data_IF_401894165798
#
_entry.id   IF_401894165798
#
_cell.length_a   1.000
_cell.length_b   1.000
_cell.length_c   1.000
_cell.angle_alpha   90.00
_cell.angle_beta   90.00
_cell.angle_gamma   90.00
#
_symmetry.space_group_name_H-M   'P 1'
#
loop_
_entity.id
_entity.type
_entity.pdbx_description
1 polymer ?
#
# COMPACT_ATOMS: atom_id res chain seq x y z
N UNK A 1 64.07 -6.82 12.29
CA UNK A 1 63.67 -7.18 13.61
C UNK A 1 61.91 -7.07 13.90
N UNK A 2 61.39 -7.45 13.94
CA UNK A 2 59.96 -7.67 14.55
C UNK A 2 59.77 -6.25 15.40
N UNK A 3 58.66 -5.75 15.48
CA UNK A 3 57.57 -6.22 16.35
C UNK A 3 56.39 -6.41 16.34
N UNK A 4 55.46 -7.35 17.18
CA UNK A 4 54.58 -8.22 16.86
C UNK A 4 53.01 -7.04 17.81
N UNK A 5 51.79 -6.79 16.49
CA UNK A 5 50.73 -6.64 17.22
C UNK A 5 50.09 -7.84 17.65
N UNK A 6 48.97 -7.80 18.34
CA UNK A 6 48.31 -9.05 18.86
C UNK A 6 46.90 -8.85 18.47
N UNK A 7 46.09 -9.98 18.00
CA UNK A 7 44.44 -9.79 18.17
C UNK A 7 43.94 -9.56 19.33
N UNK A 8 43.21 -8.93 18.75
CA UNK A 8 42.00 -8.29 19.77
C UNK A 8 40.37 -9.57 19.49
N UNK A 9 39.87 -10.48 20.53
CA UNK A 9 39.07 -10.74 20.74
C UNK A 9 37.61 -10.32 20.59
N UNK A 10 36.78 -11.12 19.63
CA UNK A 10 35.57 -11.17 19.65
C UNK A 10 34.41 -11.48 20.38
N UNK A 11 33.22 -10.62 20.78
CA UNK A 11 31.86 -10.61 21.47
C UNK A 11 30.73 -11.15 20.65
N UNK A 12 30.52 -13.24 21.37
CA UNK A 12 29.17 -13.31 20.88
C UNK A 12 28.30 -12.59 21.98
N UNK A 13 27.21 -12.28 21.22
CA UNK A 13 26.41 -11.74 22.16
C UNK A 13 25.28 -12.81 22.07
N UNK A 14 25.12 -13.72 23.23
CA UNK A 14 24.44 -14.78 23.46
C UNK A 14 22.86 -14.59 23.73
N UNK A 15 21.69 -14.60 23.45
CA UNK A 15 20.18 -14.12 23.61
C UNK A 15 19.92 -15.39 24.73
N UNK A 16 19.10 -14.24 26.01
CA UNK A 16 18.64 -15.84 26.39
C UNK A 16 16.72 -15.03 25.82
N UNK A 17 16.39 -16.76 25.88
CA UNK A 17 14.92 -16.85 25.79
C UNK A 17 14.53 -17.55 27.05
N UNK A 18 13.87 -16.34 27.70
CA UNK A 18 12.73 -17.21 29.26
C UNK A 18 11.83 -17.49 28.36
N UNK A 19 11.36 -18.60 29.33
CA UNK A 19 10.80 -19.82 29.03
C UNK A 19 9.89 -19.49 30.60
N UNK A 20 8.62 -19.51 31.11
CA UNK A 20 7.92 -20.07 32.10
C UNK A 20 6.76 -20.33 32.35
N UNK A 21 6.84 -21.86 32.49
CA UNK A 21 5.42 -22.90 32.67
C UNK A 21 5.95 -23.29 34.03
N UNK A 22 4.94 -23.14 34.82
CA UNK A 22 4.89 -24.16 35.78
C UNK A 22 3.52 -23.86 37.15
N UNK A 23 2.33 -23.87 37.05
CA UNK A 23 1.12 -24.95 38.31
C UNK A 23 0.85 -24.66 39.44
N UNK A 24 -0.30 -24.52 39.95
CA UNK A 24 -1.12 -25.23 41.03
C UNK A 24 -1.21 -24.41 42.13
N UNK A 25 -2.68 -23.98 42.71
CA UNK A 25 -2.62 -23.88 43.86
C UNK A 25 -4.52 -24.33 44.53
N UNK A 26 -4.86 -25.21 45.05
CA UNK A 26 -6.19 -25.46 44.77
C UNK A 26 -6.91 -24.65 46.02
N UNK A 27 -8.40 -25.11 46.16
CA UNK A 27 -9.20 -24.41 47.54
C UNK A 27 -9.82 -23.26 47.02
N UNK A 28 -11.29 -23.36 47.02
CA UNK A 28 -12.87 -23.36 47.61
C UNK A 28 -13.78 -23.46 47.92
N UNK A 29 -14.47 -24.54 47.97
CA UNK A 29 -16.02 -24.38 47.37
C UNK A 29 -16.97 -23.76 48.35
N UNK A 30 -18.11 -23.46 47.40
CA UNK A 30 -19.49 -23.25 48.27
C UNK A 30 -20.78 -22.34 47.24
N UNK A 31 -21.86 -23.16 46.59
CA UNK A 31 -22.77 -22.90 46.98
C UNK A 31 -23.53 -21.59 45.69
N UNK A 32 -24.06 -22.00 44.80
CA UNK A 32 -25.48 -21.67 44.39
C UNK A 32 -26.29 -22.45 44.09
N UNK A 33 -27.51 -23.23 44.46
CA UNK A 33 -28.60 -23.92 43.55
C UNK A 33 -29.67 -22.84 43.59
N UNK A 34 -30.62 -22.84 43.21
CA UNK A 34 -31.06 -22.21 42.72
C UNK A 34 -31.75 -21.03 41.77
N UNK A 35 -32.23 -21.79 40.37
CA UNK A 35 -33.15 -20.63 39.69
C UNK A 35 -33.64 -21.58 38.41
N UNK A 36 -33.88 -22.98 38.32
CA UNK A 36 -34.69 -23.60 37.52
C UNK A 36 -36.64 -23.72 37.95
N UNK A 37 -37.12 -22.36 37.50
CA UNK A 37 -38.30 -22.50 38.31
C UNK A 37 -39.15 -21.15 37.78
N UNK A 38 -38.75 -20.44 37.19
CA UNK A 38 -39.47 -19.08 36.69
C UNK A 38 -39.46 -19.17 34.92
N UNK A 39 -38.95 -20.02 34.14
CA UNK A 39 -39.28 -20.02 32.37
C UNK A 39 -40.57 -21.31 32.17
N UNK A 40 -41.15 -21.39 32.98
CA UNK A 40 -42.35 -22.53 32.48
C UNK A 40 -43.64 -21.93 32.66
N UNK A 41 -43.88 -20.37 32.43
CA UNK A 41 -45.12 -20.11 32.18
C UNK A 41 -45.57 -18.98 30.94
N UNK A 42 -45.04 -18.56 30.24
CA UNK A 42 -44.67 -17.92 28.44
C UNK A 42 -44.93 -19.11 27.59
N UNK A 43 -46.02 -19.15 27.24
CA UNK A 43 -45.76 -19.96 26.00
C UNK A 43 -45.19 -19.34 24.47
N UNK A 44 -43.55 -18.74 24.43
CA UNK A 44 -42.80 -18.12 23.35
C UNK A 44 -41.92 -18.90 22.73
N UNK A 45 -42.66 -19.08 21.37
CA UNK A 45 -42.13 -20.07 20.48
C UNK A 45 -40.03 -19.86 20.53
N UNK A 46 -39.75 -20.62 20.91
CA UNK A 46 -38.01 -20.88 20.98
C UNK A 46 -37.48 -20.89 19.75
N UNK A 47 -38.54 -21.03 18.52
CA UNK A 47 -38.20 -20.72 16.87
C UNK A 47 -37.68 -19.69 16.46
N UNK A 48 -38.61 -18.17 17.21
CA UNK A 48 -38.29 -16.79 17.01
C UNK A 48 -37.42 -16.26 17.39
N UNK A 49 -36.69 -17.10 19.06
CA UNK A 49 -35.28 -16.58 19.24
C UNK A 49 -34.14 -17.00 18.33
N UNK A 50 -34.47 -18.02 17.59
CA UNK A 50 -33.58 -18.87 16.33
C UNK A 50 -33.37 -18.03 15.47
N UNK A 51 -34.93 -17.62 14.99
CA UNK A 51 -34.70 -16.78 13.84
C UNK A 51 -34.08 -15.48 14.00
N UNK A 52 -34.63 -14.61 15.27
CA UNK A 52 -34.12 -13.96 15.41
C UNK A 52 -32.73 -13.25 15.48
N UNK A 53 -31.53 -14.47 15.87
CA UNK A 53 -30.02 -14.63 16.00
C UNK A 53 -29.48 -15.13 14.68
N UNK A 54 -30.47 -15.67 13.69
CA UNK A 54 -30.06 -16.28 12.23
C UNK A 54 -30.57 -14.50 11.31
N UNK A 55 -30.95 -13.87 12.00
CA UNK A 55 -31.29 -12.71 11.20
C UNK A 55 -30.77 -11.32 11.95
N UNK A 56 -29.59 -11.29 12.61
CA UNK A 56 -29.05 -10.67 12.60
C UNK A 56 -27.46 -10.49 11.07
N UNK A 57 -28.20 -10.25 10.27
CA UNK A 57 -27.99 -9.89 8.74
C UNK A 57 -25.92 -9.73 9.22
N UNK A 58 -25.08 -10.64 8.64
CA UNK A 58 -23.74 -10.24 8.17
C UNK A 58 -23.84 -8.99 7.30
N UNK A 59 -23.71 -7.75 7.90
CA UNK A 59 -23.75 -6.70 7.10
C UNK A 59 -23.65 -6.92 6.08
N UNK A 60 -24.65 -6.76 5.01
CA UNK A 60 -25.10 -7.03 3.70
C UNK A 60 -23.55 -6.85 2.95
N UNK A 61 -22.55 -7.17 2.73
CA UNK A 61 -21.56 -6.86 1.68
C UNK A 61 -21.84 -5.77 1.28
N UNK A 62 -21.78 -4.53 1.28
CA UNK A 62 -21.82 -3.14 0.61
C UNK A 62 -21.53 -4.10 -0.84
N UNK A 63 -21.74 -4.33 -1.85
CA UNK A 63 -21.04 -5.14 -3.30
C UNK A 63 -21.91 -3.74 -4.07
N UNK A 64 -20.72 -2.93 -3.93
CA UNK A 64 -20.72 -1.65 -4.87
C UNK A 64 -19.54 -0.64 -5.08
N UNK A 65 -18.84 -0.75 -3.32
CA UNK A 65 -18.02 0.16 -2.78
C UNK A 65 -16.20 -0.09 -2.90
N UNK A 66 -16.19 -1.50 -3.56
CA UNK A 66 -14.40 -1.96 -3.25
C UNK A 66 -14.23 -1.47 -4.65
N UNK A 67 -14.53 -0.88 -5.91
CA UNK A 67 -13.55 -0.61 -7.40
C UNK A 67 -12.52 0.27 -6.85
N UNK A 68 -11.27 -0.15 -7.36
CA UNK A 68 -10.09 1.13 -7.18
C UNK A 68 -11.02 2.58 -8.18
N UNK A 69 -10.87 3.32 -7.66
CA UNK A 69 -11.20 4.53 -7.73
C UNK A 69 -9.81 4.88 -9.11
N UNK A 70 -10.74 5.41 -10.48
CA UNK A 70 -10.30 6.17 -11.63
C UNK A 70 -9.28 6.91 -11.60
N UNK A 71 -9.96 7.72 -10.35
CA UNK A 71 -8.67 8.71 -10.09
C UNK A 71 -8.92 9.39 -8.95
N UNK A 72 -7.25 9.81 -8.26
CA UNK A 72 -7.00 9.83 -6.84
C UNK A 72 -6.92 11.80 -6.93
N UNK A 73 -7.27 12.28 -5.85
CA UNK A 73 -7.64 13.58 -5.68
C UNK A 73 -6.94 14.10 -4.11
N UNK A 74 -6.33 15.33 -4.33
CA UNK A 74 -6.28 15.59 -2.48
C UNK A 74 -7.33 16.06 -2.18
N UNK A 75 -7.81 15.63 -0.78
CA UNK A 75 -9.10 16.02 0.06
C UNK A 75 -8.16 16.87 0.96
N UNK A 76 -8.55 18.47 1.12
CA UNK A 76 -8.38 18.41 2.58
C UNK A 76 -9.01 18.79 3.42
N UNK A 77 -8.79 17.98 4.93
CA UNK A 77 -9.54 18.01 5.96
C UNK A 77 -8.97 18.43 6.87
N UNK A 78 -9.65 19.32 7.91
CA UNK A 78 -9.55 19.66 9.09
C UNK A 78 -9.68 18.15 10.34
N UNK A 79 -8.93 17.61 10.88
CA UNK A 79 -9.43 16.64 11.97
C UNK A 79 -9.41 17.02 13.05
N UNK A 80 -10.24 16.78 13.75
CA UNK A 80 -10.47 18.25 15.20
C UNK A 80 -10.74 16.98 16.21
N UNK A 81 -10.01 16.60 17.10
CA UNK A 81 -9.74 15.77 18.37
C UNK A 81 -10.85 16.30 19.00
N UNK A 82 -11.38 15.45 19.67
CA UNK A 82 -12.63 16.00 21.01
C UNK A 82 -12.55 16.71 21.93
N UNK A 83 -11.80 17.11 22.16
CA UNK A 83 -10.93 18.34 23.14
C UNK A 83 -10.74 19.43 22.64
N UNK A 84 -10.49 19.38 21.25
CA UNK A 84 -9.73 20.97 20.08
C UNK A 84 -10.84 21.17 19.80
N UNK A 85 -10.30 22.56 19.03
CA UNK A 85 -11.52 23.36 18.60
C UNK A 85 -11.42 23.28 17.15
N UNK A 86 -12.44 23.76 16.15
CA UNK A 86 -12.54 23.70 14.43
C UNK A 86 -11.48 24.60 14.08
N UNK A 87 -11.03 24.66 12.99
CA UNK A 87 -10.68 25.78 12.47
C UNK A 87 -11.45 26.88 12.71
N UNK A 88 -10.34 27.96 12.35
CA UNK A 88 -10.78 29.34 12.00
C UNK A 88 -11.07 29.79 11.06
N UNK A 89 -11.77 30.80 10.11
CA UNK A 89 -11.64 31.34 8.80
C UNK A 89 -10.36 31.69 8.02
N UNK A 90 -9.49 32.02 9.33
CA UNK A 90 -8.11 32.51 9.20
C UNK A 90 -7.65 31.47 8.65
N UNK A 91 -7.13 30.20 9.36
CA UNK A 91 -6.48 28.76 9.92
C UNK A 91 -6.84 28.41 8.20
N UNK A 92 -8.56 28.01 7.93
CA UNK A 92 -8.76 27.63 6.98
C UNK A 92 -8.38 28.16 5.20
N UNK A 93 -8.54 29.62 5.42
CA UNK A 93 -7.78 30.13 3.99
C UNK A 93 -6.46 30.36 3.98
N UNK A 94 -5.91 30.44 5.53
CA UNK A 94 -4.32 29.51 5.16
C UNK A 94 -3.70 28.34 4.66
N UNK A 95 -4.64 27.61 5.09
CA UNK A 95 -3.91 26.15 4.65
C UNK A 95 -4.39 25.86 2.83
N UNK A 96 -5.59 26.66 2.63
CA UNK A 96 -6.01 26.96 1.12
C UNK A 96 -5.20 26.98 0.57
N UNK A 97 -4.25 28.36 0.46
CA UNK A 97 -3.33 29.14 0.18
C UNK A 97 -1.69 28.50 -0.31
N UNK A 98 -1.34 27.60 1.34
CA UNK A 98 -0.75 26.62 0.69
C UNK A 98 -0.58 25.47 0.14
N UNK A 99 -2.05 25.00 -0.03
CA UNK A 99 -2.35 23.76 -0.89
C UNK A 99 -2.13 24.36 -2.39
N UNK A 100 -2.43 25.61 -2.57
CA UNK A 100 -2.34 26.03 -4.11
C UNK A 100 -0.87 26.39 -4.36
N UNK A 101 -0.24 26.85 -3.53
CA UNK A 101 1.04 26.86 -3.83
C UNK A 101 1.90 25.43 -3.89
N UNK A 102 1.39 24.74 -2.82
CA UNK A 102 1.99 23.11 -3.40
C UNK A 102 1.50 22.86 -4.48
N UNK A 103 0.44 22.66 -4.94
CA UNK A 103 -0.50 22.27 -6.14
C UNK A 103 0.83 22.68 -7.50
N UNK A 104 0.83 24.32 -7.28
CA UNK A 104 1.36 25.00 -8.28
C UNK A 104 2.75 24.52 -8.25
N UNK A 105 3.34 24.10 -7.39
CA UNK A 105 4.83 23.92 -7.52
C UNK A 105 5.32 22.56 -7.90
N UNK A 106 4.00 21.38 -7.61
CA UNK A 106 4.02 19.85 -8.30
C UNK A 106 3.61 20.26 -10.07
N UNK A 107 2.90 21.29 -10.19
CA UNK A 107 2.87 21.46 -11.56
C UNK A 107 3.87 21.77 -12.60
N UNK A 108 4.91 22.77 -11.83
CA UNK A 108 6.33 23.10 -12.62
C UNK A 108 6.84 22.20 -12.30
N UNK A 109 7.29 21.23 -11.35
CA UNK A 109 8.17 20.07 -11.23
C UNK A 109 7.88 18.67 -12.37
N UNK A 110 6.36 18.62 -12.60
CA UNK A 110 5.76 17.50 -13.56
C UNK A 110 5.59 18.40 -14.81
N UNK A 111 6.49 19.22 -15.31
CA UNK A 111 5.87 19.48 -16.24
C UNK A 111 4.38 19.99 -17.07
N UNK A 112 3.77 20.79 -16.08
CA UNK A 112 2.49 21.17 -16.17
C UNK A 112 1.29 20.08 -16.16
N UNK A 113 1.69 18.95 -15.22
CA UNK A 113 0.47 18.11 -14.76
C UNK A 113 0.74 18.11 -12.98
N UNK A 114 -0.50 17.58 -12.49
CA UNK A 114 -0.23 17.91 -11.07
C UNK A 114 -1.41 17.04 -10.59
N UNK A 115 -1.38 17.03 -8.88
CA UNK A 115 -3.08 16.82 -8.63
C UNK A 115 -4.15 17.74 -8.87
N UNK A 116 -5.33 17.08 -8.48
CA UNK A 116 -6.56 17.70 -8.63
C UNK A 116 -7.14 17.90 -6.90
N UNK A 117 -7.83 18.91 -6.49
CA UNK A 117 -8.25 19.42 -5.40
C UNK A 117 -9.57 18.58 -5.44
N UNK A 118 -10.23 17.29 -4.77
CA UNK A 118 -12.02 16.58 -4.49
C UNK A 118 -12.41 18.37 -4.88
N UNK A 119 -13.79 17.50 -5.49
CA UNK A 119 -14.77 18.88 -5.93
C UNK A 119 -15.37 19.88 -5.29
N UNK A 120 -15.36 19.44 -3.96
CA UNK A 120 -15.65 20.28 -2.41
C UNK A 120 -14.59 20.45 -2.16
N UNK A 121 -14.44 21.89 -2.60
CA UNK A 121 -13.09 22.66 -2.64
C UNK A 121 -12.81 23.27 -1.16
N UNK A 122 -13.75 23.16 -0.34
CA UNK A 122 -14.02 23.44 1.22
C UNK A 122 -13.12 22.50 1.92
N UNK A 123 -12.36 22.71 3.14
CA UNK A 123 -11.77 22.03 4.12
C UNK A 123 -12.86 21.33 4.57
N UNK A 124 -13.20 20.07 4.23
CA UNK A 124 -14.24 18.98 5.25
C UNK A 124 -13.34 18.92 6.61
N UNK A 125 -14.16 19.27 7.44
CA UNK A 125 -14.21 18.84 9.36
C UNK A 125 -14.52 17.92 9.47
N UNK A 126 -13.56 16.93 10.48
CA UNK A 126 -13.97 15.72 10.84
C UNK A 126 -13.96 16.17 12.16
N UNK A 127 -14.76 15.09 12.90
CA UNK A 127 -14.98 15.04 14.58
C UNK A 127 -14.21 13.92 14.63
N UNK A 128 -13.08 14.11 15.50
CA UNK A 128 -12.74 12.72 16.12
C UNK A 128 -13.03 12.00 17.19
N UNK A 129 -12.75 10.81 17.63
CA UNK A 129 -13.77 10.13 18.55
C UNK A 129 -13.16 10.19 19.53
N UNK A 130 -12.19 10.45 19.55
CA UNK A 130 -10.85 10.06 20.68
C UNK A 130 -10.32 12.20 21.26
N UNK A 131 -9.89 11.98 22.22
CA UNK A 131 -8.99 13.62 22.60
C UNK A 131 -7.78 13.05 21.91
N UNK A 132 -6.96 14.39 21.61
CA UNK A 132 -5.69 14.69 21.13
C UNK A 132 -4.64 13.47 21.62
N UNK A 133 -4.70 13.77 23.12
CA UNK A 133 -3.64 12.66 24.04
C UNK A 133 -3.76 10.83 23.51
N UNK A 134 -4.82 10.64 23.09
CA UNK A 134 -5.18 8.89 22.62
C UNK A 134 -4.47 9.09 21.40
N UNK A 135 -4.67 9.95 20.21
CA UNK A 135 -3.52 9.73 19.03
C UNK A 135 -2.32 10.01 19.07
N UNK A 136 -1.90 10.48 19.94
CA UNK A 136 -0.28 10.71 20.72
C UNK A 136 0.16 10.14 21.30
N UNK A 137 -0.77 8.77 21.93
CA UNK A 137 -0.09 7.43 22.38
C UNK A 137 -0.51 6.30 21.50
N UNK A 138 -1.00 6.44 20.22
CA UNK A 138 -1.28 5.48 19.14
C UNK A 138 -0.19 5.44 18.69
N UNK A 139 -0.18 4.40 17.78
CA UNK A 139 0.95 3.52 16.93
C UNK A 139 0.26 4.60 15.92
N UNK A 140 1.89 4.57 15.15
CA UNK A 140 2.58 5.50 14.18
C UNK A 140 1.78 7.07 14.31
N UNK A 141 1.75 7.78 16.02
CA UNK A 141 1.20 9.15 15.85
C UNK A 141 0.09 9.46 15.93
N UNK A 142 -0.59 7.94 15.64
CA UNK A 142 -2.53 8.00 15.15
C UNK A 142 -2.57 8.47 14.25
N UNK A 143 -1.97 7.98 12.75
CA UNK A 143 -2.19 8.67 11.27
C UNK A 143 -3.41 7.44 11.23
N UNK A 144 -3.18 5.82 11.89
CA UNK A 144 -3.67 5.01 11.05
C UNK A 144 -5.35 4.96 11.79
N UNK A 145 -5.69 5.54 12.85
CA UNK A 145 -6.93 5.55 13.80
C UNK A 145 -7.58 7.04 13.11
N UNK A 146 -6.75 8.08 12.95
CA UNK A 146 -7.16 9.58 11.55
C UNK A 146 -7.95 8.84 10.40
N UNK A 147 -7.02 8.14 10.06
CA UNK A 147 -7.50 7.37 8.68
C UNK A 147 -9.19 6.46 8.84
N UNK A 148 -8.92 5.83 10.05
CA UNK A 148 -9.89 4.70 9.66
C UNK A 148 -11.11 5.16 10.45
N UNK A 149 -11.19 6.53 10.67
CA UNK A 149 -11.94 7.54 11.21
C UNK A 149 -12.75 8.38 10.38
N UNK A 150 -11.93 8.89 9.18
CA UNK A 150 -12.18 9.45 7.95
C UNK A 150 -12.66 8.34 6.87
N UNK A 151 -11.91 7.10 6.91
CA UNK A 151 -12.85 6.47 6.01
C UNK A 151 -14.36 5.96 6.09
N UNK A 152 -14.61 5.72 7.72
CA UNK A 152 -15.81 5.85 8.12
C UNK A 152 -16.58 6.48 7.90
N UNK A 153 -16.14 7.88 8.64
CA UNK A 153 -17.39 9.41 8.23
C UNK A 153 -17.58 9.70 6.75
N UNK A 154 -16.30 9.26 5.91
CA UNK A 154 -16.83 9.48 4.22
C UNK A 154 -17.37 7.50 4.12
N UNK A 155 -17.81 6.99 4.65
CA UNK A 155 -18.19 5.61 4.02
C UNK A 155 -17.69 4.80 2.84
N UNK A 156 -16.46 5.31 3.26
CA UNK A 156 -15.52 4.49 2.58
C UNK A 156 -14.59 3.34 2.93
N UNK A 157 -13.81 2.33 1.79
CA UNK A 157 -13.39 1.59 2.20
C UNK A 157 -11.55 2.12 1.89
N UNK A 158 -10.40 1.47 2.34
CA UNK A 158 -9.11 1.63 1.89
C UNK A 158 -8.96 1.65 0.70
N UNK A 159 -9.93 0.65 0.13
CA UNK A 159 -9.74 0.36 -1.42
C UNK A 159 -10.48 1.47 -2.24
N UNK A 160 -11.56 1.58 -2.01
CA UNK A 160 -12.43 2.51 -3.05
C UNK A 160 -12.20 4.22 -3.00
N UNK A 161 -11.10 4.10 -1.57
CA UNK A 161 -11.37 5.44 -1.27
C UNK A 161 -10.18 6.63 -2.17
N UNK A 162 -10.72 7.65 -2.89
CA UNK A 162 -10.37 8.73 -4.18
C UNK A 162 -9.64 9.81 -3.54
N UNK A 163 -9.22 9.56 -2.48
CA UNK A 163 -8.48 11.08 -1.68
C UNK A 163 -7.41 10.75 -1.29
N UNK A 164 -5.63 11.31 -1.67
CA UNK A 164 -5.18 11.61 -0.26
C UNK A 164 -5.71 12.77 0.36
N UNK A 165 -5.89 12.19 1.72
CA UNK A 165 -6.52 13.15 2.88
C UNK A 165 -5.13 13.92 3.11
N UNK A 166 -5.31 15.34 3.28
CA UNK A 166 -4.55 16.26 3.40
C UNK A 166 -5.12 16.80 4.44
N UNK A 167 -4.53 16.25 5.94
CA UNK A 167 -5.17 16.67 7.27
C UNK A 167 -4.68 17.58 7.95
N UNK A 168 -5.48 18.56 8.62
CA UNK A 168 -5.18 19.68 9.04
C UNK A 168 -5.31 19.38 10.58
N UNK A 169 -4.29 18.79 11.61
CA UNK A 169 -4.67 17.82 13.08
C UNK A 169 -5.28 19.45 13.69
N UNK A 170 -5.99 19.65 14.34
CA UNK A 170 -6.54 20.50 15.21
C UNK A 170 -5.56 20.41 16.38
N UNK A 171 -4.81 21.55 16.34
CA UNK A 171 -4.18 21.45 17.86
C UNK A 171 -3.28 22.54 17.68
N UNK A 172 -3.88 23.53 18.97
CA UNK A 172 -3.03 24.72 18.74
C UNK A 172 -1.74 24.98 19.82
N UNK A 173 -1.78 24.01 20.83
CA UNK A 173 -0.45 24.34 21.75
C UNK A 173 0.78 23.74 21.36
N UNK A 174 0.58 22.66 20.60
CA UNK A 174 2.15 22.33 20.47
C UNK A 174 2.13 21.43 19.22
N UNK A 175 3.41 21.08 18.47
CA UNK A 175 3.71 20.53 16.92
C UNK A 175 2.93 19.39 16.89
N UNK A 176 2.39 18.53 17.61
CA UNK A 176 2.07 17.13 17.35
C UNK A 176 0.71 17.14 16.49
N UNK A 177 0.70 16.49 14.98
CA UNK A 177 1.95 15.56 14.22
C UNK A 177 2.87 16.66 14.07
N UNK A 178 4.28 16.58 14.25
CA UNK A 178 5.15 17.27 13.33
C UNK A 178 5.00 16.91 11.71
N UNK A 179 4.88 16.42 11.46
CA UNK A 179 4.40 15.86 10.26
C UNK A 179 4.78 14.09 9.32
N UNK A 180 4.02 13.86 8.48
CA UNK A 180 4.03 12.68 7.90
C UNK A 180 3.27 12.63 6.94
N UNK A 181 3.40 11.32 5.91
CA UNK A 181 2.71 11.54 5.17
C UNK A 181 2.69 9.68 4.25
N UNK A 182 1.87 9.11 4.27
CA UNK A 182 1.93 7.61 2.80
C UNK A 182 0.72 7.31 2.33
N UNK A 183 1.20 6.77 1.37
CA UNK A 183 -0.11 6.22 0.61
C UNK A 183 -0.76 5.32 1.40
N UNK A 184 -2.36 4.46 1.71
CA UNK A 184 -2.89 3.96 2.62
C UNK A 184 -2.43 2.35 2.11
N UNK A 185 -2.78 2.04 1.08
CA UNK A 185 -2.11 0.70 0.26
C UNK A 185 -0.84 0.40 0.00
N UNK A 186 -0.21 1.50 0.47
CA UNK A 186 1.43 1.14 -0.14
C UNK A 186 1.22 1.47 -1.74
N UNK A 187 2.98 1.21 -1.88
CA UNK A 187 3.09 1.62 -3.59
C UNK A 187 2.81 2.55 -4.04
N UNK A 188 2.84 2.64 -5.61
CA UNK A 188 2.58 3.77 -6.42
C UNK A 188 1.02 3.55 -6.76
N UNK A 189 -0.17 4.11 -7.23
CA UNK A 189 -1.46 3.88 -8.00
C UNK A 189 -2.24 2.98 -7.25
N UNK A 190 -2.00 2.69 -6.02
CA UNK A 190 -2.80 1.72 -5.21
C UNK A 190 -4.02 2.22 -5.00
N UNK A 191 -4.60 3.44 -4.74
CA UNK A 191 -5.64 4.65 -4.47
C UNK A 191 -5.52 5.19 -3.15
N UNK A 192 -5.89 5.87 -2.54
CA UNK A 192 -5.65 7.29 -1.60
C UNK A 192 -4.13 6.74 -1.11
N UNK A 193 -4.13 8.14 -0.37
CA UNK A 193 -3.12 8.42 0.81
C UNK A 193 -3.13 9.28 1.68
N UNK A 194 -2.41 9.40 2.48
CA UNK A 194 -2.70 10.69 3.80
C UNK A 194 -1.31 10.82 4.04
N UNK A 195 -1.53 12.72 4.37
CA UNK A 195 -0.40 13.18 5.00
C UNK A 195 -1.12 14.09 6.42
N UNK A 196 -0.54 14.34 7.16
CA UNK A 196 -1.18 14.97 8.56
C UNK A 196 0.14 15.70 9.11
N UNK A 197 -0.60 17.19 9.78
CA UNK A 197 0.40 18.18 10.18
C UNK A 197 -0.72 18.87 11.36
N UNK A 198 0.14 19.20 12.35
CA UNK A 198 -0.55 19.40 13.11
C UNK A 198 -1.28 21.86 12.99
N UNK A 199 -2.09 22.08 12.88
CA UNK A 199 -2.58 23.28 13.00
C UNK A 199 -1.34 24.32 14.03
N UNK A 200 -0.95 24.14 14.67
CA UNK A 200 0.22 24.80 15.28
C UNK A 200 0.91 25.05 14.39
N UNK A 201 1.74 23.99 13.89
CA UNK A 201 2.73 24.17 12.55
C UNK A 201 2.37 25.06 11.53
N UNK A 202 1.26 25.37 10.67
CA UNK A 202 0.50 25.95 9.86
C UNK A 202 0.83 27.45 10.66
N UNK A 203 0.59 27.59 11.87
CA UNK A 203 0.56 29.15 12.25
C UNK A 203 1.90 29.51 12.53
N UNK A 204 2.81 28.87 13.26
CA UNK A 204 4.24 29.08 13.75
C UNK A 204 5.24 28.89 13.16
N UNK A 205 5.24 27.89 12.10
CA UNK A 205 6.35 27.11 11.09
C UNK A 205 6.55 28.34 9.79
N UNK A 206 7.47 28.94 9.81
CA UNK A 206 7.49 29.48 8.43
C UNK A 206 8.18 28.78 7.35
N UNK A 207 8.35 27.25 7.52
CA UNK A 207 8.60 26.02 6.56
C UNK A 207 7.78 25.45 6.69
N UNK A 208 6.51 25.29 6.59
CA UNK A 208 5.03 24.98 6.66
C UNK A 208 4.84 24.63 5.32
N UNK A 209 5.27 25.21 4.14
CA UNK A 209 5.41 25.04 3.01
C UNK A 209 6.32 24.05 2.62
N UNK A 210 7.47 24.17 2.72
CA UNK A 210 8.21 23.18 2.09
C UNK A 210 7.65 21.18 3.02
N UNK A 211 7.58 21.78 4.16
CA UNK A 211 6.98 20.58 4.86
C UNK A 211 6.08 19.88 4.34
N UNK A 212 4.76 21.04 4.43
CA UNK A 212 3.69 20.58 3.11
C UNK A 212 4.02 19.91 1.58
N UNK A 213 4.90 20.21 1.26
CA UNK A 213 5.62 19.47 -0.42
C UNK A 213 6.10 18.53 0.26
N UNK A 214 6.92 18.06 1.11
CA UNK A 214 7.47 16.92 1.38
C UNK A 214 6.64 16.20 1.65
N UNK A 215 5.70 15.92 2.59
CA UNK A 215 4.52 15.44 3.07
C UNK A 215 3.57 14.95 2.12
N UNK A 216 3.28 15.70 1.03
CA UNK A 216 2.43 15.63 -0.28
C UNK A 216 3.20 14.47 -0.97
N UNK A 217 4.45 14.38 -1.00
CA UNK A 217 5.48 13.41 -2.15
C UNK A 217 5.55 11.90 -1.37
N UNK A 218 5.14 12.12 0.24
CA UNK A 218 5.20 10.98 0.59
C UNK A 218 4.05 10.09 0.60
N UNK A 219 2.86 11.34 0.35
CA UNK A 219 1.68 10.66 0.37
C UNK A 219 1.07 10.07 -1.20
N UNK A 220 1.77 10.70 -1.84
CA UNK A 220 2.11 10.12 -3.76
C UNK A 220 2.94 8.88 -3.99
N UNK A 221 3.38 8.53 -2.68
CA UNK A 221 4.07 7.16 -2.64
C UNK A 221 5.63 7.17 -2.79
N UNK A 222 6.24 8.60 -2.51
CA UNK A 222 8.13 9.12 -2.88
C UNK A 222 8.52 8.46 -1.63
N UNK A 223 9.83 7.45 -1.09
CA UNK A 223 10.55 7.40 -0.04
C UNK A 223 11.44 9.10 0.23
N UNK A 224 12.08 8.63 0.87
CA UNK A 224 13.45 9.28 1.26
C UNK A 224 14.41 8.72 0.36
N UNK A 225 14.91 10.02 0.33
CA UNK A 225 16.51 10.07 -1.14
C UNK A 225 17.25 8.38 -0.55
N UNK A 226 17.78 8.51 0.64
CA UNK A 226 18.47 7.54 1.19
C UNK A 226 18.54 6.41 1.01
N UNK A 227 17.11 5.53 0.96
CA UNK A 227 17.32 4.71 -0.15
C UNK A 227 17.52 4.25 -1.05
N UNK A 228 17.90 5.40 -1.97
CA UNK A 228 18.31 5.41 -2.79
C UNK A 228 20.22 5.81 -3.21
N UNK A 229 20.52 5.81 -1.95
CA UNK A 229 21.97 6.00 -1.60
C UNK A 229 22.40 7.75 -1.48
N UNK A 230 21.85 8.21 -1.65
CA UNK A 230 21.45 10.32 -1.91
C UNK A 230 21.64 10.41 -0.78
N UNK A 231 22.47 11.82 -0.13
CA UNK A 231 22.58 12.35 1.06
C UNK A 231 21.30 13.14 1.87
N UNK A 232 20.70 12.50 2.71
CA UNK A 232 19.48 13.51 3.13
C UNK A 232 19.26 14.58 3.39
N UNK A 233 20.48 15.41 3.85
CA UNK A 233 20.52 16.33 3.84
C UNK A 233 21.12 17.40 3.03
N UNK A 234 21.47 17.33 1.53
CA UNK A 234 21.77 17.95 0.84
C UNK A 234 21.83 17.99 -0.61
N UNK A 235 20.35 16.69 -0.95
CA UNK A 235 19.97 16.36 -2.39
C UNK A 235 19.28 17.39 -2.50
N UNK A 236 19.13 18.08 -3.59
CA UNK A 236 18.29 18.82 -4.24
C UNK A 236 16.36 18.48 -4.42
N UNK A 237 16.55 17.05 -4.22
CA UNK A 237 14.82 16.47 -3.81
C UNK A 237 14.30 17.26 -3.19
N UNK A 238 12.90 17.29 -3.15
CA UNK A 238 12.08 17.60 -1.86
C UNK A 238 11.67 16.05 -0.79
N UNK A 239 12.48 15.15 -1.25
CA UNK A 239 12.33 14.27 -0.78
C UNK A 239 13.41 14.21 0.06
N UNK A 240 14.35 15.07 1.06
CA UNK A 240 15.47 15.44 1.08
C UNK A 240 15.43 16.57 2.46
N UNK A 241 15.84 16.36 3.48
CA UNK A 241 16.00 16.95 4.87
C UNK A 241 16.72 18.54 4.82
N UNK A 242 17.25 18.81 3.19
CA UNK A 242 18.18 19.72 2.89
C UNK A 242 17.20 21.17 3.36
N UNK A 243 18.57 21.70 4.18
CA UNK A 243 17.50 22.83 4.64
C UNK A 243 17.50 24.36 4.39
N UNK A 244 18.05 24.56 2.56
CA UNK A 244 18.30 24.95 1.74
C UNK A 244 16.69 25.04 0.94
N UNK A 245 16.16 24.13 1.14
CA UNK A 245 14.65 24.29 0.80
C UNK A 245 13.10 24.99 1.24
N UNK A 246 13.71 25.34 2.72
CA UNK A 246 13.04 25.66 3.95
C UNK A 246 12.28 26.91 3.27
N UNK A 247 11.02 26.96 3.28
CA UNK A 247 10.19 28.03 3.32
C UNK A 247 10.19 29.31 3.86
N UNK A 248 9.64 30.66 3.51
CA UNK A 248 9.16 31.63 4.47
C UNK A 248 7.73 31.94 4.31
N UNK A 249 6.91 31.31 5.38
CA UNK A 249 5.48 31.24 4.85
C UNK A 249 4.93 30.62 3.73
N UNK A 250 4.46 31.66 2.79
CA UNK A 250 3.52 31.44 1.40
C UNK A 250 4.94 31.69 0.85
N UNK A 251 6.01 32.49 0.96
CA UNK A 251 7.22 32.68 0.14
C UNK A 251 7.71 30.80 -0.50
N UNK A 252 8.00 30.94 -1.60
CA UNK A 252 8.62 29.34 -1.70
C UNK A 252 10.38 29.60 -1.44
N UNK A 253 11.05 28.81 -1.06
CA UNK A 253 12.71 29.15 -1.04
C UNK A 253 13.17 29.55 -2.27
N UNK A 254 14.31 30.44 -2.18
CA UNK A 254 15.07 30.80 -3.23
C UNK A 254 15.74 29.97 -3.79
N UNK A 255 15.96 28.37 -3.22
CA UNK A 255 16.50 27.36 -3.77
C UNK A 255 15.25 26.05 -3.43
N UNK A 256 14.16 26.12 -4.05
CA UNK A 256 12.86 25.26 -3.52
C UNK A 256 13.69 23.67 -4.29
N UNK A 257 13.03 23.08 -2.78
CA UNK A 257 13.36 21.44 -3.84
C UNK A 257 12.62 21.15 -5.08
N UNK A 258 13.15 19.97 -5.70
CA UNK A 258 12.81 19.43 -7.42
C UNK A 258 12.59 17.96 -6.82
N UNK A 259 12.29 17.53 -8.33
CA UNK A 259 12.57 15.91 -7.51
C UNK A 259 13.39 15.43 -8.74
N UNK A 260 14.23 14.21 -8.27
CA UNK A 260 15.17 13.63 -8.66
C UNK A 260 14.33 12.54 -9.54
N UNK A 261 15.52 12.12 -10.54
CA UNK A 261 15.03 10.62 -11.60
C UNK A 261 13.90 9.70 -11.05
N UNK A 262 14.59 9.02 -9.76
CA UNK A 262 13.72 8.07 -9.33
C UNK A 262 12.26 8.75 -8.69
N UNK A 263 11.96 9.97 -7.70
CA UNK A 263 11.11 10.80 -7.96
C UNK A 263 9.42 10.81 -8.94
N UNK A 264 10.42 11.20 -9.66
CA UNK A 264 9.90 11.10 -11.57
C UNK A 264 9.50 10.12 -11.45
N UNK A 265 10.00 9.06 -11.85
CA UNK A 265 9.50 7.79 -12.33
C UNK A 265 8.63 6.96 -11.44
N UNK A 266 8.91 7.35 -9.95
CA UNK A 266 8.16 6.94 -9.27
C UNK A 266 6.23 7.22 -9.29
N UNK A 267 6.76 8.46 -9.36
CA UNK A 267 5.01 9.49 -9.76
C UNK A 267 4.51 9.33 -10.83
N UNK A 268 5.58 9.00 -11.82
CA UNK A 268 4.99 8.25 -13.48
C UNK A 268 3.94 7.22 -13.44
N UNK A 269 4.32 6.33 -12.42
CA UNK A 269 3.31 4.83 -11.67
C UNK A 269 2.18 5.40 -11.32
N UNK A 270 2.53 7.07 -10.85
CA UNK A 270 0.89 6.95 -9.75
C UNK A 270 0.24 7.59 -10.84
N UNK A 271 -0.71 7.33 -12.07
CA UNK A 271 -0.97 7.59 -13.42
C UNK A 271 -2.61 8.06 -12.35
N UNK A 272 -3.55 7.63 -11.66
CA UNK A 272 -4.38 8.10 -10.92
C UNK A 272 -4.36 9.30 -10.49
N UNK A 273 -3.24 9.68 -9.86
CA UNK A 273 -3.49 11.25 -9.60
C UNK A 273 -2.33 11.67 -10.80
N UNK A 274 -1.25 11.50 -11.42
CA UNK A 274 -0.42 12.42 -12.33
C UNK A 274 -0.91 11.65 -13.64
N UNK A 275 -2.02 11.61 -14.40
CA UNK A 275 -2.11 10.94 -15.53
C UNK A 275 -1.14 11.07 -16.64
N UNK A 276 -0.75 12.50 -17.16
CA UNK A 276 0.13 12.94 -17.92
C UNK A 276 1.55 12.75 -17.78
N UNK A 277 1.62 12.54 -16.36
CA UNK A 277 3.28 12.45 -16.15
C UNK A 277 3.76 10.91 -16.65
N UNK A 278 4.93 11.52 -17.52
CA UNK A 278 5.43 10.14 -17.88
C UNK A 278 7.19 10.10 -17.83
N UNK A 279 7.50 9.19 -17.58
CA UNK A 279 9.22 8.82 -17.06
C UNK A 279 9.84 8.85 -18.59
N UNK A 280 10.90 9.26 -18.83
CA UNK A 280 11.81 9.63 -20.13
C UNK A 280 13.52 9.69 -20.24
N UNK A 281 13.95 8.21 -19.45
CA UNK A 281 15.46 8.36 -18.93
C UNK A 281 16.05 9.15 -19.64
N UNK A 282 16.23 9.44 -21.29
CA UNK A 282 16.96 10.18 -21.67
C UNK A 282 16.48 12.15 -21.65
N UNK A 283 15.56 12.23 -20.64
CA UNK A 283 15.10 13.48 -20.61
C UNK A 283 15.38 13.57 -19.05
N UNK A 284 15.16 12.85 -18.11
CA UNK A 284 14.71 12.68 -16.62
C UNK A 284 15.86 12.17 -16.09
N UNK A 285 16.58 11.62 -16.77
CA UNK A 285 18.06 11.64 -16.08
C UNK A 285 19.58 12.32 -16.53
N UNK A 286 20.14 13.21 -15.64
CA UNK A 286 20.93 14.28 -15.75
C UNK A 286 22.29 13.51 -17.17
N UNK A 287 22.41 14.53 -17.68
CA UNK A 287 23.54 13.96 -18.51
C UNK A 287 24.56 13.17 -17.59
N UNK A 288 25.21 11.69 -18.14
CA UNK A 288 26.53 10.90 -16.99
C UNK A 288 25.97 10.76 -15.83
N UNK A 289 24.52 11.15 -15.47
CA UNK A 289 23.98 10.61 -14.19
C UNK A 289 23.64 9.07 -14.02
N UNK A 290 23.60 8.21 -12.77
CA UNK A 290 22.94 6.72 -13.00
C UNK A 290 21.90 6.91 -12.14
N UNK A 291 21.19 5.99 -12.19
CA UNK A 291 19.66 6.43 -11.01
C UNK A 291 19.63 4.70 -10.84
N UNK A 292 18.87 4.80 -9.41
CA UNK A 292 19.11 3.39 -8.54
C UNK A 292 18.08 2.68 -9.45
N UNK A 293 18.31 1.00 -9.70
CA UNK A 293 17.31 0.37 -11.05
C UNK A 293 16.32 -0.04 -10.35
N UNK A 294 15.86 0.23 -9.12
CA UNK A 294 14.64 -0.39 -8.30
C UNK A 294 13.99 0.87 -8.22
N UNK A 295 12.87 0.99 -7.55
CA UNK A 295 11.68 1.89 -6.90
C UNK A 295 11.81 1.37 -5.92
N UNK A 296 11.90 1.82 -4.90
CA UNK A 296 11.87 1.44 -3.42
C UNK A 296 10.03 1.96 -2.97
N UNK A 297 8.95 1.42 -2.78
CA UNK A 297 7.28 1.77 -2.25
C UNK A 297 7.51 1.38 -1.06
N UNK A 298 6.51 2.94 -0.47
CA UNK A 298 6.04 2.75 0.74
C UNK A 298 5.42 1.70 0.77
N UNK A 299 5.34 0.59 2.10
CA UNK A 299 4.34 -0.19 2.23
C UNK A 299 2.58 0.06 2.83
N UNK A 300 1.86 -0.30 2.68
CA UNK A 300 0.36 0.00 3.14
C UNK A 300 0.21 0.12 4.66
N UNK A 301 -0.55 0.77 4.87
CA UNK A 301 -1.20 1.23 6.06
C UNK A 301 -1.86 -0.19 7.19
N UNK A 302 -1.17 -0.19 8.43
CA UNK A 302 -1.97 -1.08 8.81
C UNK A 302 -3.39 0.07 9.83
N UNK A 303 -4.60 -0.77 9.12
CA UNK A 303 -5.56 0.43 9.73
C UNK A 303 -6.48 -0.32 10.68
N UNK A 304 -6.70 0.11 11.99
CA UNK A 304 -8.29 -0.39 12.84
C UNK A 304 -9.00 -0.30 11.77
N UNK A 305 -10.11 -1.47 12.28
CA UNK A 305 -11.28 -2.03 11.60
C UNK A 305 -10.86 -2.19 9.97
N UNK A 306 -9.90 -2.13 9.46
CA UNK A 306 -10.26 -2.72 8.09
C UNK A 306 -9.63 -3.66 7.83
N UNK A 307 -9.21 -4.48 6.54
CA UNK A 307 -8.68 -5.82 6.70
C UNK A 307 -7.34 -5.20 5.90
N UNK A 308 -6.60 -6.33 6.15
CA UNK A 308 -5.07 -6.21 5.93
C UNK A 308 -5.00 -5.85 4.20
N UNK A 309 -4.11 -5.16 3.51
CA UNK A 309 -4.03 -4.54 2.06
C UNK A 309 -3.75 -5.89 0.96
N UNK A 310 -2.80 -6.52 1.51
CA UNK A 310 -2.10 -7.83 0.60
C UNK A 310 -2.97 -9.24 0.53
N UNK A 311 -2.86 -9.33 -0.57
CA UNK A 311 -3.80 -10.77 -0.63
C UNK A 311 -3.06 -12.06 -0.47
N UNK A 312 -3.82 -13.24 0.08
CA UNK A 312 -3.19 -14.57 0.53
C UNK A 312 -2.94 -15.27 -0.91
N UNK A 313 -1.82 -15.84 -1.16
CA UNK A 313 -1.64 -17.04 -1.93
C UNK A 313 -1.03 -17.74 -1.60
N UNK A 314 -1.30 -19.16 -1.82
CA UNK A 314 -1.45 -20.47 -1.63
C UNK A 314 -1.07 -21.41 -3.13
N UNK A 315 -0.13 -22.52 -2.71
CA UNK A 315 -0.15 -23.56 -3.52
C UNK A 315 -0.08 -24.73 -3.40
N UNK A 316 -0.17 -25.75 -4.52
CA UNK A 316 0.14 -26.91 -4.28
C UNK A 316 1.51 -27.55 -4.36
N UNK A 317 2.28 -26.26 -5.08
CA UNK A 317 3.26 -26.83 -6.24
C UNK A 317 4.85 -26.64 -5.39
N UNK A 318 4.62 -25.85 -3.71
CA UNK A 318 5.60 -25.82 -2.93
C UNK A 318 5.90 -24.56 -3.26
N UNK A 319 7.07 -24.13 -2.50
CA UNK A 319 7.96 -22.64 -2.57
C UNK A 319 9.56 -23.06 -2.23
N UNK A 320 10.23 -23.46 -3.74
CA UNK A 320 11.70 -24.27 -3.57
C UNK A 320 12.39 -22.58 -4.05
N UNK A 321 13.56 -23.18 -3.40
CA UNK A 321 14.70 -22.07 -3.21
C UNK A 321 14.68 -20.90 -2.76
N UNK A 322 13.79 -20.75 -1.51
CA UNK A 322 13.99 -19.83 -0.43
C UNK A 322 13.00 -18.78 -1.36
N UNK A 323 11.73 -19.15 -2.34
CA UNK A 323 10.96 -18.11 -2.56
C UNK A 323 9.62 -18.14 -1.83
N UNK A 324 8.95 -17.64 -2.24
CA UNK A 324 7.37 -17.92 -1.79
C UNK A 324 6.44 -17.27 -3.06
N UNK A 325 5.41 -18.46 -2.82
CA UNK A 325 4.23 -18.10 -3.70
C UNK A 325 3.61 -16.73 -3.49
N UNK A 326 3.50 -16.08 -2.49
CA UNK A 326 3.15 -14.37 -2.26
C UNK A 326 4.30 -13.48 -3.32
N UNK A 327 5.11 -13.63 -3.73
CA UNK A 327 6.15 -12.79 -4.49
C UNK A 327 5.44 -12.77 -5.78
N UNK A 328 4.56 -13.65 -6.56
CA UNK A 328 4.02 -13.57 -7.70
C UNK A 328 3.19 -12.59 -7.94
N UNK A 329 2.57 -11.87 -6.81
CA UNK A 329 1.56 -10.60 -6.64
C UNK A 329 2.24 -8.98 -6.11
N UNK A 330 3.15 -9.22 -5.21
CA UNK A 330 4.00 -8.05 -4.87
C UNK A 330 5.68 -7.79 -5.41
N UNK A 331 6.29 -6.89 -5.31
CA UNK A 331 7.29 -6.32 -5.59
C UNK A 331 7.55 -5.93 -6.91
N UNK A 332 8.62 -6.09 -7.22
CA UNK A 332 9.20 -5.98 -8.87
C UNK A 332 9.10 -6.78 -9.42
N UNK A 333 8.58 -6.65 -10.74
CA UNK A 333 8.67 -8.10 -11.87
C UNK A 333 10.33 -7.58 -12.73
N UNK A 334 11.08 -8.55 -11.93
CA UNK A 334 12.16 -8.30 -12.70
C UNK A 334 12.66 -8.46 -14.10
N UNK A 335 13.18 -8.40 -14.80
CA UNK A 335 12.99 -8.91 -16.54
C UNK A 335 13.56 -10.41 -16.73
N UNK A 336 12.96 -10.57 -17.53
CA UNK A 336 13.64 -12.51 -17.43
C UNK A 336 15.22 -12.66 -17.96
N UNK A 337 15.24 -11.57 -18.79
CA UNK A 337 16.66 -11.64 -19.67
C UNK A 337 17.47 -10.43 -19.58
N UNK A 338 19.13 -10.85 -19.56
CA UNK A 338 19.80 -9.15 -19.75
C UNK A 338 21.21 -9.56 -18.89
N UNK A 339 22.26 -9.28 -18.90
CA UNK A 339 23.47 -9.00 -18.56
C UNK A 339 23.30 -9.07 -16.94
N UNK A 340 23.79 -9.91 -16.06
CA UNK A 340 23.90 -10.07 -14.71
C UNK A 340 22.19 -10.49 -13.86
N UNK A 341 21.00 -10.94 -15.05
CA UNK A 341 20.05 -11.38 -14.90
C UNK A 341 19.80 -13.02 -14.22
N UNK A 342 19.25 -12.84 -13.02
CA UNK A 342 19.35 -14.32 -12.52
C UNK A 342 18.13 -14.34 -11.70
N UNK A 343 17.93 -15.52 -11.36
CA UNK A 343 16.71 -16.14 -10.26
C UNK A 343 17.13 -15.03 -8.93
N UNK A 344 16.15 -14.66 -8.82
CA UNK A 344 15.55 -13.70 -7.35
C UNK A 344 14.92 -14.40 -6.42
N UNK A 345 14.94 -15.12 -5.62
CA UNK A 345 13.92 -15.52 -4.30
C UNK A 345 12.88 -14.68 -3.77
N UNK A 346 13.23 -13.34 -3.33
CA UNK A 346 13.15 -11.97 -3.47
C UNK A 346 11.64 -11.87 -3.49
N UNK A 347 11.56 -11.66 -4.96
CA UNK A 347 10.91 -11.20 -6.04
C UNK A 347 9.94 -12.43 -6.91
N UNK A 348 10.29 -13.47 -6.94
CA UNK A 348 10.00 -14.45 -7.70
C UNK A 348 9.27 -15.53 -6.90
N UNK A 349 8.55 -16.47 -7.63
CA UNK A 349 8.01 -17.62 -6.97
C UNK A 349 8.58 -18.67 -7.83
N UNK A 350 9.35 -20.00 -7.08
CA UNK A 350 10.01 -21.17 -8.06
C UNK A 350 8.69 -22.59 -7.24
N UNK A 351 8.37 -23.35 -8.23
CA UNK A 351 7.71 -24.37 -7.64
C UNK A 351 8.71 -25.52 -7.39
N UNK A 352 8.14 -26.34 -6.67
CA UNK A 352 8.98 -27.58 -6.91
C UNK A 352 9.02 -28.55 -8.38
N UNK A 353 9.86 -29.59 -8.14
CA UNK A 353 9.65 -30.30 -9.60
C UNK A 353 7.76 -30.80 -9.53
N UNK A 354 7.25 -30.66 -10.72
CA UNK A 354 5.62 -30.65 -10.99
C UNK A 354 5.50 -32.40 -12.14
N UNK A 355 5.01 -33.65 -10.75
CA UNK A 355 4.96 -34.78 -11.68
C UNK A 355 3.39 -34.53 -12.46
N UNK A 356 3.62 -34.68 -14.09
CA UNK A 356 2.85 -34.19 -15.10
C UNK A 356 2.53 -32.23 -14.68
N UNK A 357 3.40 -31.94 -15.05
CA UNK A 357 3.54 -30.54 -15.33
C UNK A 357 2.53 -29.32 -14.82
N UNK A 358 2.03 -29.75 -13.89
CA UNK A 358 0.85 -28.88 -13.30
C UNK A 358 0.68 -28.48 -12.11
N UNK A 359 0.83 -26.63 -11.87
CA UNK A 359 0.59 -25.89 -10.59
C UNK A 359 -0.27 -25.39 -10.24
N UNK A 360 -1.41 -25.42 -9.18
CA UNK A 360 -2.55 -24.47 -8.63
C UNK A 360 -1.84 -23.34 -7.80
N UNK A 361 -2.07 -22.11 -8.11
CA UNK A 361 -1.92 -21.01 -6.86
C UNK A 361 -3.44 -20.45 -7.13
N UNK A 362 -4.45 -20.58 -5.89
CA UNK A 362 -5.24 -19.67 -5.25
C UNK A 362 -5.31 -18.72 -4.61
N UNK A 363 -5.42 -17.38 -5.17
CA UNK A 363 -5.29 -15.67 -4.58
C UNK A 363 -6.18 -15.40 -4.39
N UNK A 364 -6.27 -14.69 -2.89
CA UNK A 364 -7.68 -14.43 -2.41
C UNK A 364 -7.02 -13.08 -2.31
N UNK A 365 -7.90 -12.23 -2.54
CA UNK A 365 -8.04 -10.51 -2.30
C UNK A 365 -8.81 -10.46 -0.97
N UNK A 366 -8.59 -9.74 -0.73
CA UNK A 366 -9.22 -8.68 1.05
C UNK A 366 -10.82 -8.24 0.74
N UNK A 367 -10.53 -8.07 -0.42
CA UNK A 367 -12.34 -7.89 -0.89
C UNK A 367 -12.19 -8.15 -2.47
N UNK A 368 -13.82 -8.40 -3.38
CA UNK A 368 -13.82 -8.40 -4.37
C UNK A 368 -13.39 -7.41 -5.72
N UNK A 369 -12.20 -7.89 -6.25
CA UNK A 369 -11.74 -7.48 -7.68
C UNK A 369 -12.63 -7.49 -8.76
N UNK A 370 -12.76 -6.67 -9.59
CA UNK A 370 -13.26 -6.31 -10.70
C UNK A 370 -11.63 -6.48 -11.84
N UNK A 371 -11.84 -7.91 -12.96
CA UNK A 371 -10.86 -8.00 -13.98
C UNK A 371 -11.10 -8.37 -15.12
N UNK A 372 -10.52 -8.03 -16.07
CA UNK A 372 -10.70 -8.63 -17.60
C UNK A 372 -9.33 -8.76 -18.16
N UNK A 373 -8.54 -8.86 -17.90
CA UNK A 373 -7.10 -9.52 -18.38
C UNK A 373 -6.25 -9.70 -16.99
N UNK A 374 -5.26 -10.90 -17.24
CA UNK A 374 -4.45 -11.38 -16.18
C UNK A 374 -3.16 -11.08 -17.62
N UNK A 375 -2.23 -10.45 -16.56
CA UNK A 375 -1.06 -10.47 -17.23
C UNK A 375 0.36 -11.55 -16.53
N UNK A 376 1.13 -12.49 -17.39
CA UNK A 376 1.44 -13.82 -16.61
C UNK A 376 2.95 -13.65 -17.08
N UNK A 377 3.80 -12.90 -15.93
CA UNK A 377 5.59 -12.72 -16.36
C UNK A 377 6.30 -14.07 -15.75
N UNK A 378 6.39 -14.89 -16.79
CA UNK A 378 7.16 -16.58 -16.30
C UNK A 378 8.39 -15.96 -16.92
N UNK A 379 9.31 -17.09 -16.43
CA UNK A 379 10.83 -17.68 -17.11
C UNK A 379 12.06 -16.82 -15.60
N UNK A 380 12.83 -17.15 -16.26
CA UNK A 380 14.16 -16.26 -15.46
C UNK A 380 15.48 -16.54 -16.23
N UNK A 381 16.08 -16.11 -16.68
CA UNK A 381 17.52 -16.33 -16.90
C UNK A 381 17.01 -16.46 -18.42
N UNK A 382 16.27 -15.93 -19.15
CA UNK A 382 16.52 -16.21 -20.59
C UNK A 382 15.97 -17.98 -20.97
N UNK A 383 15.84 -18.79 -20.29
CA UNK A 383 16.48 -20.04 -20.63
C UNK A 383 15.19 -21.01 -20.07
N UNK A 384 14.53 -20.50 -18.83
CA UNK A 384 14.03 -21.65 -18.08
C UNK A 384 12.51 -21.19 -17.40
N UNK A 385 11.80 -22.55 -17.22
CA UNK A 385 10.65 -22.80 -16.30
C UNK A 385 9.73 -21.48 -16.88
N UNK A 386 9.62 -21.42 -17.85
CA UNK A 386 7.98 -20.86 -18.59
C UNK A 386 6.81 -21.67 -18.78
N UNK A 387 5.95 -20.78 -18.43
CA UNK A 387 4.54 -21.62 -18.34
C UNK A 387 3.97 -21.45 -19.91
N UNK A 388 3.50 -22.73 -19.91
CA UNK A 388 3.00 -23.26 -21.26
C UNK A 388 1.76 -23.58 -21.30
N UNK A 389 1.09 -23.21 -21.05
CA UNK A 389 -0.77 -22.84 -21.00
C UNK A 389 -1.30 -22.62 -19.24
N UNK A 390 -2.61 -21.83 -19.49
CA UNK A 390 -2.82 -22.04 -18.15
C UNK A 390 -4.56 -22.17 -17.91
N UNK A 391 -5.39 -22.34 -17.11
CA UNK A 391 -6.68 -22.32 -16.75
C UNK A 391 -6.85 -20.94 -15.64
N UNK A 392 -7.72 -20.27 -15.83
CA UNK A 392 -8.31 -19.25 -14.89
C UNK A 392 -9.46 -19.32 -14.18
N UNK A 393 -9.83 -19.22 -13.29
CA UNK A 393 -10.82 -19.81 -12.86
C UNK A 393 -11.61 -18.89 -11.92
N UNK A 394 -12.33 -18.36 -11.36
CA UNK A 394 -13.33 -17.60 -10.36
C UNK A 394 -14.32 -18.31 -9.19
N UNK A 395 -14.02 -18.74 -7.72
CA UNK A 395 -13.91 -19.32 -6.96
C UNK A 395 -15.00 -18.00 -6.46
N UNK A 396 -16.60 -18.87 -6.17
CA UNK A 396 -17.31 -18.57 -4.85
C UNK A 396 -16.85 -18.70 -3.55
N UNK A 397 -18.41 -18.24 -3.04
CA UNK A 397 -18.02 -18.59 -1.69
C UNK A 397 -17.94 -20.00 -1.07
N UNK A 398 -18.55 -20.92 -1.54
CA UNK A 398 -18.73 -22.26 -1.54
C UNK A 398 -17.86 -22.72 -2.26
N UNK A 399 -16.45 -21.98 -2.48
CA UNK A 399 -15.43 -22.82 -3.45
C UNK A 399 -15.65 -23.50 -4.89
N UNK A 400 -16.86 -23.33 -5.53
CA UNK A 400 -17.24 -23.53 -6.79
C UNK A 400 -16.41 -22.83 -7.24
N UNK A 401 -15.83 -23.37 -9.03
CA UNK A 401 -15.28 -23.05 -9.76
C UNK A 401 -16.04 -22.83 -10.84
N UNK A 402 -15.88 -21.68 -11.55
CA UNK A 402 -16.15 -21.17 -12.86
C UNK A 402 -14.95 -20.80 -13.86
N UNK A 403 -14.69 -21.62 -15.03
CA UNK A 403 -13.63 -20.93 -16.41
C UNK A 403 -13.99 -19.97 -16.63
N UNK A 404 -12.85 -18.67 -16.86
CA UNK A 404 -12.63 -17.63 -17.14
C UNK A 404 -11.98 -17.44 -18.34
N UNK A 405 -11.11 -18.66 -18.34
CA UNK A 405 -9.79 -18.97 -19.42
C UNK A 405 -9.70 -20.00 -19.37
N UNK A 406 -8.89 -20.64 -20.54
CA UNK A 406 -7.96 -21.98 -20.65
C UNK A 406 -7.43 -22.12 -22.15
N UNK A 407 -6.16 -21.59 -21.96
CA UNK A 407 -5.27 -21.47 -22.97
C UNK A 407 -4.03 -21.79 -22.95
N UNK A 408 -3.17 -21.99 -24.20
CA UNK A 408 -1.62 -22.09 -23.83
C UNK A 408 -1.18 -20.45 -23.69
N UNK A 409 -0.01 -19.95 -23.42
CA UNK A 409 0.35 -19.12 -23.01
C UNK A 409 1.73 -19.26 -24.08
N UNK A 410 1.81 -18.29 -24.90
CA UNK A 410 2.85 -18.27 -25.99
C UNK A 410 3.86 -17.46 -26.17
N UNK A 411 3.97 -16.32 -25.01
CA UNK A 411 4.80 -15.86 -24.54
C UNK A 411 4.92 -15.81 -23.00
N UNK A 412 6.54 -15.65 -22.37
CA UNK A 412 6.72 -15.53 -21.41
C UNK A 412 6.20 -13.74 -20.56
N UNK A 413 6.12 -13.18 -21.50
CA UNK A 413 5.30 -11.90 -21.20
C UNK A 413 3.40 -11.95 -21.98
N UNK A 414 2.36 -12.73 -21.19
CA UNK A 414 1.54 -12.88 -21.92
C UNK A 414 -0.05 -12.08 -21.20
N UNK A 415 -0.71 -11.64 -21.89
CA UNK A 415 -1.67 -11.06 -21.38
C UNK A 415 -3.44 -11.77 -21.71
N UNK A 416 -3.41 -12.41 -21.07
CA UNK A 416 -4.90 -12.99 -21.26
C UNK A 416 -6.47 -12.67 -20.75
N UNK A 417 -6.65 -12.31 -21.75
CA UNK A 417 -8.20 -11.27 -21.58
C UNK A 417 -9.12 -12.25 -21.41
N UNK A 418 -10.04 -12.05 -20.47
CA UNK A 418 -11.45 -12.84 -20.22
C UNK A 418 -13.04 -11.71 -19.92
N UNK A 419 -13.99 -12.47 -19.70
CA UNK A 419 -15.27 -11.70 -19.57
C UNK A 419 -15.61 -10.69 -18.06
N UNK A 420 -15.06 -9.35 -18.54
CA UNK A 420 -15.32 -8.56 -16.65
C UNK A 420 -15.63 -9.34 -15.91
N UNK A 421 -14.92 -9.58 -14.41
CA UNK A 421 -15.18 -10.42 -13.87
C UNK A 421 -15.00 -10.34 -12.44
N UNK A 422 -16.05 -9.74 -11.62
CA UNK A 422 -15.46 -9.35 -10.51
C UNK A 422 -15.49 -10.79 -9.28
N UNK A 423 -14.12 -10.88 -8.76
CA UNK A 423 -14.23 -12.32 -7.50
C UNK A 423 -13.10 -11.94 -6.62
N UNK A 424 -13.29 -12.55 -5.37
CA UNK A 424 -12.41 -11.92 -4.23
C UNK A 424 -11.33 -13.19 -4.46
N UNK A 425 -11.90 -15.06 -4.65
CA UNK A 425 -11.23 -15.46 -4.96
C UNK A 425 -10.63 -16.37 -6.39
N UNK A 426 -9.40 -16.40 -6.38
CA UNK A 426 -9.13 -17.10 -8.18
C UNK A 426 -8.31 -18.12 -8.06
N UNK A 427 -8.67 -18.82 -8.92
CA UNK A 427 -7.67 -20.63 -9.32
C UNK A 427 -6.71 -20.04 -10.20
N UNK A 428 -5.64 -20.37 -10.66
CA UNK A 428 -4.80 -20.64 -11.25
C UNK A 428 -4.34 -21.57 -11.76
N UNK A 429 -4.69 -22.22 -12.76
CA UNK A 429 -3.80 -23.97 -12.86
C UNK A 429 -2.72 -22.94 -14.02
N UNK A 430 -1.44 -23.88 -13.93
CA UNK A 430 0.03 -23.36 -15.00
C UNK A 430 0.03 -24.80 -14.91
N UNK A 431 0.65 -24.73 -16.86
CA UNK A 431 1.45 -26.15 -17.13
C UNK A 431 2.99 -24.98 -17.09
N UNK A 432 4.04 -26.03 -16.95
CA UNK A 432 5.22 -26.64 -17.44
C UNK A 432 5.37 -26.74 -18.52
N UNK A 433 6.32 -25.79 -19.47
CA UNK A 433 6.95 -26.35 -20.78
C UNK A 433 8.15 -27.02 -21.27
N UNK A 434 8.71 -27.29 -21.24
CA UNK A 434 10.01 -27.91 -21.49
C UNK A 434 10.27 -28.51 -20.19
N UNK A 435 10.50 -27.99 -19.26
CA UNK A 435 10.98 -28.43 -17.66
C UNK A 435 10.50 -28.65 -16.66
N UNK A 436 10.46 -30.09 -15.90
CA UNK A 436 9.65 -30.08 -15.09
C UNK A 436 9.23 -28.97 -13.52
N UNK A 437 9.50 -27.49 -13.61
CA UNK A 437 9.44 -26.48 -13.07
C UNK A 437 8.78 -25.61 -13.62
N UNK A 438 8.21 -24.35 -12.63
CA UNK A 438 7.94 -23.09 -13.26
C UNK A 438 8.42 -22.29 -12.50
N UNK A 439 9.18 -21.28 -12.76
CA UNK A 439 8.73 -19.89 -12.20
C UNK A 439 7.80 -18.62 -12.97
N UNK A 440 7.34 -17.85 -11.74
CA UNK A 440 6.18 -16.77 -12.37
C UNK A 440 7.52 -15.66 -11.11
N UNK A 441 7.34 -14.49 -12.38
CA UNK A 441 8.23 -13.15 -11.98
C UNK A 441 6.83 -11.97 -11.18
N UNK A 442 5.70 -12.43 -11.57
CA UNK A 442 4.48 -11.75 -11.56
C UNK A 442 3.17 -12.11 -12.21
N UNK A 443 1.86 -11.84 -11.74
CA UNK A 443 0.70 -11.78 -11.84
C UNK A 443 0.27 -10.61 -11.87
N UNK A 444 -0.18 -9.71 -12.89
CA UNK A 444 -0.79 -8.44 -12.74
C UNK A 444 -2.72 -8.82 -13.29
N UNK A 445 -3.66 -8.77 -12.36
CA UNK A 445 -4.95 -8.38 -12.49
C UNK A 445 -4.67 -7.57 -13.55
N UNK A 446 -5.80 -6.77 -14.41
CA UNK A 446 -6.23 -5.88 -14.78
C UNK A 446 -7.26 -5.59 -15.12
N UNK A 447 -8.11 -4.11 -15.43
CA UNK A 447 -8.95 -3.83 -15.53
C UNK A 447 -9.34 -2.79 -16.48
N UNK A 448 -9.60 -2.80 -17.70
CA UNK A 448 -9.47 -1.90 -18.71
C UNK A 448 -8.01 -1.52 -19.00
N UNK A 449 -6.82 -2.35 -18.54
CA UNK A 449 -5.63 -2.11 -19.08
C UNK A 449 -4.94 -1.45 -18.12
N UNK A 450 -5.68 -1.28 -16.65
CA UNK A 450 -5.19 -0.88 -15.51
C UNK A 450 -5.11 -1.91 -14.22
N UNK A 451 -4.21 -1.74 -13.74
CA UNK A 451 -3.67 -2.83 -11.96
C UNK A 451 -4.51 -2.49 -11.39
N UNK A 452 -5.21 -3.55 -10.77
CA UNK A 452 -6.24 -4.15 -9.82
C UNK A 452 -6.00 -3.92 -8.63
N UNK A 453 -4.59 -4.05 -7.68
CA UNK A 453 -3.87 -4.29 -6.73
C UNK A 453 -3.20 -5.92 -6.71
N UNK A 454 -2.16 -5.68 -5.92
CA UNK A 454 -0.97 -4.85 -5.73
C UNK A 454 -0.41 -4.67 -6.75
N UNK A 455 0.30 -3.53 -7.45
CA UNK A 455 0.61 -2.94 -8.26
C UNK A 455 1.95 -3.75 -8.51
N UNK A 456 2.55 -4.96 -9.18
CA UNK A 456 4.03 -4.80 -9.55
C UNK A 456 4.67 -3.59 -10.04
N UNK A 457 5.76 -3.71 -9.16
CA UNK A 457 6.31 -2.45 -10.43
C UNK A 457 7.38 -3.33 -10.93
N UNK A 458 7.36 -2.51 -12.24
CA UNK A 458 8.10 -2.58 -13.61
C UNK A 458 9.74 -2.73 -13.20
N UNK A 459 10.24 -3.37 -13.28
CA UNK A 459 12.38 -2.74 -13.63
C UNK A 459 12.41 -1.77 -14.30
N UNK A 460 13.56 -1.18 -14.43
CA UNK A 460 13.94 0.01 -15.41
C UNK A 460 14.59 -0.49 -16.53
N UNK A 461 14.69 -1.97 -17.03
CA UNK A 461 14.90 -2.74 -17.86
C UNK A 461 13.54 -3.10 -18.65
N UNK A 462 12.93 -3.50 -17.97
CA UNK A 462 11.52 -3.88 -18.76
C UNK A 462 11.02 -2.85 -19.48
N UNK A 463 10.62 -1.38 -18.33
CA UNK A 463 9.97 -0.36 -19.12
C UNK A 463 10.29 0.11 -20.36
N UNK A 464 11.20 -0.19 -20.76
CA UNK A 464 11.80 0.33 -21.76
C UNK A 464 11.93 -0.99 -22.72
N UNK A 465 11.64 -2.22 -22.87
CA UNK A 465 11.35 -2.99 -23.67
C UNK A 465 9.81 -3.29 -23.75
N UNK A 466 8.75 -3.04 -22.94
CA UNK A 466 7.59 -2.68 -23.37
C UNK A 466 6.85 -1.31 -24.74
N UNK A 467 7.97 -0.28 -25.11
CA UNK A 467 7.62 0.60 -25.87
C UNK A 467 8.00 -0.19 -27.14
#
# INVERSE_FOLDING_TARGET
MKPRFGAAKGKEIAAEASTATLTRGLFLRSEAVVAEDVLERQGWNTAAILWALLVWGTPAARSGYDAIPDRVQVLPVAFVPKDQSPPDPAETKLFGEHLQIARARYREMLHGDTFDFAPERRLKVVRGRHDLDHYRRARERGAPDMVAELLDELELTRFSNPYVFCILVMNAEDSFPEGGGRPINGGANLGGGMLYIASFELKRNEHFQSTLQHELGHSFGLPHVDVYGYPIQGTDSIMSYNPAHHSQGLQPSPTPGTLIAEDRRALALNDRVFAKTTFRPLRDIPVGGAISPRIVPLGPMTLPGHPDFYPVVTTDAGEELGSRAVNVIQGEIKPSAGPGITYDPGNMWHSRPLPGGKAVLEIEFPFAVSADELVIHSQHSGIDHEVSAMKLERLDGSGSAAALADQRVGSIEEAVSFEPTESRRWRLTLRTGKTPFLVLRGLDFRRKGKPVVPRLIPSLVDAESRK
#
